data_IF_003249979952
#
_entry.id   IF_003249979952
#
_cell.length_a   1.000
_cell.length_b   1.000
_cell.length_c   1.000
_cell.angle_alpha   90.00
_cell.angle_beta   90.00
_cell.angle_gamma   90.00
#
_symmetry.space_group_name_H-M   'P 1'
#
loop_
_entity.id
_entity.type
_entity.pdbx_description
1 polymer ?
#
# COMPACT_ATOMS: atom_id res chain seq x y z
N UNK A 1 12.75 1.58 -18.42
CA UNK A 1 14.40 0.69 -18.56
C UNK A 1 14.58 -0.30 -18.63
N UNK A 2 14.92 -1.70 -18.93
CA UNK A 2 15.16 -3.13 -18.45
C UNK A 2 16.58 -3.01 -17.16
N UNK A 3 15.92 -3.14 -15.95
CA UNK A 3 16.85 -3.62 -15.02
C UNK A 3 17.13 -5.04 -14.51
N UNK A 4 18.18 -5.37 -14.44
CA UNK A 4 18.48 -6.53 -13.85
C UNK A 4 19.02 -7.18 -11.91
N UNK A 5 17.65 -7.54 -11.93
CA UNK A 5 17.52 -7.74 -10.36
C UNK A 5 18.89 -8.10 -9.82
N UNK A 6 19.63 -9.13 -10.06
CA UNK A 6 20.56 -10.11 -9.33
C UNK A 6 21.73 -10.34 -10.67
N UNK A 7 22.60 -9.14 -11.43
CA UNK A 7 23.24 -8.79 -12.05
C UNK A 7 24.93 -10.02 -11.81
N UNK A 8 25.16 -10.34 -10.72
CA UNK A 8 26.01 -10.95 -10.67
C UNK A 8 25.84 -12.28 -10.94
N UNK A 9 24.57 -12.67 -11.71
CA UNK A 9 24.35 -14.10 -12.21
C UNK A 9 25.22 -14.16 -13.77
N UNK A 10 25.34 -12.63 -14.31
CA UNK A 10 26.00 -12.76 -15.06
C UNK A 10 27.40 -13.24 -15.38
N UNK A 11 27.77 -13.84 -14.13
CA UNK A 11 29.03 -14.10 -14.20
C UNK A 11 29.63 -15.62 -14.62
N UNK A 12 28.05 -16.45 -14.45
CA UNK A 12 27.74 -17.95 -15.01
C UNK A 12 27.62 -17.87 -16.71
N UNK A 13 27.83 -16.68 -17.17
CA UNK A 13 28.29 -16.94 -18.83
C UNK A 13 30.07 -16.77 -19.10
N UNK A 14 30.49 -16.61 -18.07
CA UNK A 14 32.01 -17.34 -17.95
C UNK A 14 32.50 -18.84 -17.99
N UNK A 15 31.65 -19.58 -17.53
CA UNK A 15 31.20 -21.04 -17.77
C UNK A 15 31.44 -21.87 -18.88
N UNK A 16 31.58 -21.31 -19.71
CA UNK A 16 30.99 -21.41 -21.31
C UNK A 16 32.05 -21.29 -21.95
N UNK A 17 33.00 -20.59 -21.74
CA UNK A 17 34.46 -20.46 -22.24
C UNK A 17 35.46 -21.49 -21.53
N UNK A 18 35.25 -21.52 -20.10
CA UNK A 18 35.92 -22.22 -19.25
C UNK A 18 35.40 -23.91 -19.38
N UNK A 19 34.17 -24.46 -19.83
CA UNK A 19 33.90 -25.31 -19.95
C UNK A 19 34.72 -26.22 -21.63
N UNK A 20 34.39 -25.20 -22.76
CA UNK A 20 35.13 -25.17 -24.08
C UNK A 20 37.00 -25.30 -23.79
N UNK A 21 37.25 -24.57 -22.86
CA UNK A 21 38.86 -24.69 -22.87
C UNK A 21 38.93 -26.02 -22.02
N UNK A 22 38.03 -26.49 -21.22
CA UNK A 22 38.36 -27.78 -20.47
C UNK A 22 38.42 -29.18 -21.31
N UNK A 23 37.03 -28.91 -21.98
CA UNK A 23 37.09 -30.11 -23.55
C UNK A 23 38.09 -29.81 -24.31
N UNK A 24 38.60 -29.01 -24.70
CA UNK A 24 39.81 -29.07 -25.44
C UNK A 24 41.11 -29.64 -24.38
N UNK A 25 41.17 -29.55 -23.45
CA UNK A 25 42.08 -29.67 -22.52
C UNK A 25 42.14 -31.02 -22.14
N UNK A 26 40.90 -31.72 -22.82
CA UNK A 26 40.70 -33.34 -22.22
C UNK A 26 40.04 -33.89 -21.25
N UNK A 27 39.98 -32.80 -20.35
CA UNK A 27 39.23 -33.28 -18.88
C UNK A 27 37.83 -33.62 -19.21
N UNK A 28 37.26 -33.81 -20.17
CA UNK A 28 36.39 -35.14 -20.08
C UNK A 28 36.29 -35.96 -21.54
N UNK A 29 36.53 -37.50 -20.60
CA UNK A 29 35.99 -38.21 -21.28
C UNK A 29 35.21 -38.47 -21.64
N UNK A 30 35.15 -38.88 -22.97
CA UNK A 30 34.07 -39.59 -24.56
C UNK A 30 33.74 -40.47 -23.78
N UNK A 31 32.32 -40.72 -23.11
CA UNK A 31 31.55 -42.13 -23.02
C UNK A 31 31.80 -42.63 -24.54
N UNK A 32 32.58 -43.17 -24.89
CA UNK A 32 32.84 -44.50 -25.78
C UNK A 32 32.03 -45.96 -25.43
N UNK A 33 30.81 -46.13 -25.11
CA UNK A 33 30.50 -47.47 -25.25
C UNK A 33 31.09 -48.19 -26.71
N UNK A 34 31.95 -49.37 -26.26
CA UNK A 34 31.91 -50.18 -27.58
C UNK A 34 30.96 -51.30 -27.32
N UNK A 35 30.68 -50.91 -28.53
CA UNK A 35 29.38 -51.99 -28.95
C UNK A 35 30.15 -53.25 -29.73
N UNK A 36 30.57 -54.23 -29.08
CA UNK A 36 31.30 -54.84 -29.87
C UNK A 36 30.17 -55.98 -30.32
N UNK A 37 30.02 -55.47 -31.93
CA UNK A 37 29.26 -56.63 -32.68
C UNK A 37 30.35 -57.57 -33.07
N UNK A 38 30.23 -58.96 -32.45
CA UNK A 38 30.88 -59.82 -32.83
C UNK A 38 31.76 -59.60 -34.38
N UNK A 39 32.36 -60.25 -34.30
CA UNK A 39 33.46 -60.37 -35.50
C UNK A 39 32.92 -60.80 -37.13
N UNK A 40 31.99 -59.69 -37.52
CA UNK A 40 30.96 -59.74 -38.93
C UNK A 40 32.13 -59.58 -40.04
N UNK A 41 33.70 -59.62 -40.17
CA UNK A 41 34.56 -59.40 -41.03
C UNK A 41 33.96 -58.37 -41.76
N UNK A 42 33.33 -57.23 -41.31
CA UNK A 42 32.95 -55.86 -42.49
C UNK A 42 33.90 -54.62 -42.50
N UNK A 43 34.25 -53.97 -43.33
CA UNK A 43 34.84 -52.78 -43.33
C UNK A 43 34.34 -51.79 -42.42
N UNK A 44 34.60 -50.93 -41.18
CA UNK A 44 34.84 -50.01 -40.58
C UNK A 44 33.11 -49.34 -41.09
N UNK A 45 32.03 -49.94 -40.30
CA UNK A 45 30.90 -48.86 -40.47
C UNK A 45 30.75 -47.52 -40.06
N UNK A 46 31.44 -46.21 -41.22
CA UNK A 46 31.16 -45.07 -40.55
C UNK A 46 29.70 -44.43 -40.92
N UNK A 47 28.93 -44.47 -40.07
CA UNK A 47 27.68 -43.82 -40.25
C UNK A 47 27.93 -42.39 -40.35
N UNK A 48 28.27 -41.48 -41.53
CA UNK A 48 28.53 -40.47 -42.07
C UNK A 48 27.27 -39.73 -42.48
N UNK A 49 25.86 -39.12 -42.10
CA UNK A 49 24.67 -39.64 -42.26
C UNK A 49 25.05 -38.13 -42.38
N UNK A 50 24.89 -37.29 -43.74
CA UNK A 50 24.43 -35.65 -43.35
C UNK A 50 23.49 -35.48 -41.96
N UNK A 51 22.19 -36.07 -42.21
CA UNK A 51 21.35 -36.13 -41.59
C UNK A 51 21.45 -35.61 -39.95
N UNK A 52 22.24 -37.16 -39.52
CA UNK A 52 22.96 -36.86 -37.96
C UNK A 52 23.81 -35.82 -37.79
N UNK A 53 24.76 -35.24 -38.65
CA UNK A 53 25.41 -34.01 -38.20
C UNK A 53 24.48 -33.09 -38.25
N UNK A 54 23.49 -32.63 -39.04
CA UNK A 54 22.56 -31.51 -38.97
C UNK A 54 21.98 -32.06 -37.46
N UNK A 55 20.95 -32.87 -37.42
CA UNK A 55 20.64 -33.53 -35.85
C UNK A 55 21.45 -33.01 -34.77
N UNK A 56 22.88 -33.24 -34.85
CA UNK A 56 23.88 -33.15 -33.61
C UNK A 56 24.17 -31.38 -33.64
N UNK A 57 24.41 -30.76 -34.45
CA UNK A 57 24.17 -28.94 -35.24
C UNK A 57 22.96 -28.47 -33.87
N UNK A 58 21.99 -28.79 -34.65
CA UNK A 58 20.68 -28.43 -34.21
C UNK A 58 20.74 -28.41 -32.66
N UNK A 59 21.08 -29.80 -32.01
CA UNK A 59 20.56 -29.96 -30.69
C UNK A 59 21.87 -29.33 -29.82
N UNK A 60 23.34 -28.93 -30.16
CA UNK A 60 24.19 -28.33 -29.67
C UNK A 60 23.76 -27.07 -29.64
N UNK A 61 23.46 -26.35 -30.65
CA UNK A 61 22.73 -24.80 -30.86
C UNK A 61 21.74 -24.34 -29.74
N UNK A 62 20.63 -25.28 -30.16
CA UNK A 62 19.65 -25.72 -28.84
C UNK A 62 19.93 -25.60 -27.64
N UNK A 63 20.80 -26.46 -27.00
CA UNK A 63 21.56 -26.26 -26.43
C UNK A 63 22.18 -25.11 -25.55
N UNK A 64 23.22 -24.29 -26.61
CA UNK A 64 23.76 -23.27 -26.36
C UNK A 64 22.64 -22.21 -26.10
N UNK A 65 21.87 -21.91 -26.90
CA UNK A 65 20.67 -21.07 -26.35
C UNK A 65 20.13 -20.98 -25.45
N UNK A 66 19.80 -22.31 -24.91
CA UNK A 66 18.72 -22.66 -24.15
C UNK A 66 19.80 -22.43 -22.33
N UNK A 67 21.48 -22.41 -22.60
CA UNK A 67 22.06 -22.14 -21.84
C UNK A 67 22.33 -20.78 -21.29
N UNK A 68 21.97 -19.83 -22.75
CA UNK A 68 22.14 -18.25 -22.36
C UNK A 68 21.08 -17.79 -21.92
N UNK A 69 19.68 -18.57 -22.18
CA UNK A 69 18.53 -18.12 -21.95
C UNK A 69 17.83 -18.01 -20.19
N UNK A 70 18.48 -19.26 -20.13
CA UNK A 70 18.64 -19.41 -18.47
C UNK A 70 19.22 -18.59 -17.72
N UNK A 71 20.81 -18.17 -18.03
CA UNK A 71 21.40 -17.49 -17.14
C UNK A 71 20.64 -15.92 -17.18
N UNK A 72 20.25 -15.34 -18.21
CA UNK A 72 19.58 -14.38 -18.66
C UNK A 72 18.32 -14.38 -17.78
N UNK A 73 17.57 -15.40 -17.68
CA UNK A 73 16.33 -15.86 -16.18
C UNK A 73 16.95 -15.57 -15.46
N UNK A 74 17.45 -16.10 -15.14
CA UNK A 74 18.68 -16.23 -13.22
C UNK A 74 18.89 -14.92 -13.28
N UNK A 75 19.13 -13.97 -13.71
CA UNK A 75 19.54 -12.46 -13.63
C UNK A 75 18.36 -11.54 -13.94
N UNK A 76 17.15 -12.22 -13.74
CA UNK A 76 16.04 -11.33 -12.92
C UNK A 76 16.02 -10.21 -14.20
N UNK A 77 15.44 -9.94 -15.34
CA UNK A 77 14.90 -9.25 -15.99
C UNK A 77 13.46 -8.33 -15.84
N UNK A 78 13.77 -7.27 -15.02
CA UNK A 78 12.43 -6.61 -15.01
C UNK A 78 12.35 -5.42 -15.54
N UNK A 79 11.50 -5.25 -16.16
CA UNK A 79 10.54 -4.03 -16.74
C UNK A 79 10.31 -2.92 -15.31
N UNK A 80 11.15 -2.11 -15.51
CA UNK A 80 10.59 -0.86 -14.97
C UNK A 80 9.72 0.13 -15.81
N UNK A 81 8.03 -0.61 -15.46
CA UNK A 81 7.44 0.68 -16.20
C UNK A 81 7.44 1.65 -15.24
N UNK A 82 7.68 2.54 -15.69
CA UNK A 82 7.42 3.61 -15.22
C UNK A 82 5.94 4.22 -15.45
N UNK A 83 5.13 3.69 -14.66
CA UNK A 83 3.72 4.41 -14.74
C UNK A 83 4.27 5.89 -14.15
N UNK A 84 4.03 6.82 -14.81
CA UNK A 84 4.07 8.24 -14.73
C UNK A 84 2.75 7.97 -13.57
N UNK A 85 2.61 7.91 -12.81
CA UNK A 85 2.03 8.53 -11.79
C UNK A 85 2.05 10.21 -12.55
N UNK A 86 0.77 10.66 -12.99
CA UNK A 86 0.71 12.29 -13.55
C UNK A 86 0.74 12.87 -12.08
N UNK A 87 1.59 13.25 -11.47
CA UNK A 87 1.97 14.18 -10.75
C UNK A 87 1.34 15.29 -11.61
N UNK A 88 0.00 16.07 -11.31
CA UNK A 88 -0.27 16.74 -11.99
C UNK A 88 -0.44 17.37 -10.28
N UNK A 89 0.45 18.90 -10.67
CA UNK A 89 0.04 19.77 -9.78
C UNK A 89 -1.55 19.67 -8.49
N UNK A 90 -1.65 18.42 -8.15
CA UNK A 90 -2.66 18.28 -7.76
C UNK A 90 -2.80 18.33 -6.45
N UNK A 91 -3.45 19.31 -5.24
CA UNK A 91 -3.49 19.29 -3.94
C UNK A 91 -3.43 17.43 -3.14
N UNK A 92 -2.90 17.19 -2.48
CA UNK A 92 -2.72 15.93 -1.35
C UNK A 92 -3.61 16.55 -0.49
N UNK A 93 -4.96 15.54 -0.20
CA UNK A 93 -5.94 15.70 1.36
C UNK A 93 -5.57 14.06 2.23
N UNK A 94 -5.08 14.25 3.24
CA UNK A 94 -5.44 13.24 4.09
C UNK A 94 -6.57 13.48 4.97
N UNK A 95 -7.41 12.39 4.72
CA UNK A 95 -8.97 12.27 5.49
C UNK A 95 -8.40 11.25 6.91
N UNK A 96 -8.30 11.93 8.34
CA UNK A 96 -8.29 11.21 9.33
C UNK A 96 -9.92 10.72 9.66
N UNK A 97 -10.29 9.90 9.92
CA UNK A 97 -11.81 9.29 10.38
C UNK A 97 -11.38 8.45 11.40
N UNK A 98 -12.24 9.32 12.55
CA UNK A 98 -12.66 8.58 13.95
C UNK A 98 -13.91 7.44 13.51
N UNK A 99 -13.29 6.31 13.69
CA UNK A 99 -14.22 4.91 14.16
C UNK A 99 -14.27 4.62 15.68
N UNK A 100 -13.84 5.19 16.50
CA UNK A 100 -14.43 5.10 17.96
C UNK A 100 -15.46 4.37 18.04
N UNK A 101 -16.49 4.29 18.72
CA UNK A 101 -17.55 3.53 19.38
C UNK A 101 -18.64 4.63 19.72
N UNK A 102 -18.38 5.49 19.99
CA UNK A 102 -19.01 7.20 20.02
C UNK A 102 -19.53 7.54 18.58
N UNK A 103 -18.47 6.90 17.63
CA UNK A 103 -19.22 7.55 16.24
C UNK A 103 -19.92 6.18 15.44
N UNK A 104 -20.85 5.24 16.76
CA UNK A 104 -21.72 4.70 16.15
C UNK A 104 -23.35 5.62 16.89
N UNK A 105 -22.92 6.58 17.58
CA UNK A 105 -23.97 7.30 18.04
C UNK A 105 -24.80 7.76 16.46
N UNK A 106 -26.36 7.69 16.98
CA UNK A 106 -27.55 8.34 16.03
C UNK A 106 -28.18 9.57 16.28
N UNK A 107 -27.27 10.91 16.44
CA UNK A 107 -27.78 11.60 16.73
C UNK A 107 -28.48 12.68 15.87
N UNK A 108 -27.80 12.56 14.60
CA UNK A 108 -28.12 13.74 13.69
C UNK A 108 -29.20 12.41 12.52
N UNK A 109 -30.31 13.10 12.32
CA UNK A 109 -31.07 12.47 11.23
C UNK A 109 -31.28 11.05 10.86
N UNK A 110 -31.47 10.09 12.49
CA UNK A 110 -30.92 8.61 12.24
C UNK A 110 -30.05 8.43 11.38
N UNK A 111 -28.80 8.77 11.00
CA UNK A 111 -27.86 7.97 10.95
C UNK A 111 -26.61 8.61 11.49
N UNK A 112 -25.65 7.07 11.21
CA UNK A 112 -24.94 7.27 12.66
C UNK A 112 -23.69 8.09 12.15
N UNK A 113 -23.16 9.04 13.33
CA UNK A 113 -21.78 9.83 13.01
C UNK A 113 -20.85 9.35 12.12
N UNK A 114 -19.82 7.91 11.94
CA UNK A 114 -19.60 7.35 11.09
C UNK A 114 -19.92 7.51 9.58
N UNK A 115 -21.52 7.45 9.55
CA UNK A 115 -21.69 7.31 8.37
C UNK A 115 -22.45 8.82 7.38
N UNK A 116 -22.27 9.98 8.21
CA UNK A 116 -22.01 11.48 8.03
C UNK A 116 -20.60 12.02 7.49
N UNK A 117 -19.70 11.20 8.26
CA UNK A 117 -18.54 11.82 8.13
C UNK A 117 -18.14 11.04 6.79
N UNK A 118 -18.30 9.51 6.63
CA UNK A 118 -18.34 9.03 4.97
C UNK A 118 -19.27 9.62 4.05
N UNK A 119 -19.75 10.44 4.42
CA UNK A 119 -20.88 11.21 3.52
C UNK A 119 -20.05 12.73 2.85
N UNK A 120 -19.32 13.22 4.39
CA UNK A 120 -18.50 14.42 3.95
C UNK A 120 -17.69 14.00 3.04
N UNK A 121 -16.73 12.82 3.35
CA UNK A 121 -15.74 12.58 2.47
C UNK A 121 -16.14 12.48 1.29
N UNK A 122 -16.92 11.63 0.86
CA UNK A 122 -17.49 11.59 -0.62
C UNK A 122 -18.09 12.56 -1.22
N UNK A 123 -18.40 13.28 -0.79
CA UNK A 123 -19.24 14.76 -1.51
C UNK A 123 -18.35 15.50 -1.92
N UNK A 124 -16.69 15.50 -0.66
CA UNK A 124 -16.09 16.09 -0.59
C UNK A 124 -15.29 15.89 -2.05
N UNK A 125 -14.77 14.48 -2.08
CA UNK A 125 -13.44 13.80 -2.93
C UNK A 125 -14.08 13.79 -4.16
N UNK A 126 -15.77 13.32 -4.10
CA UNK A 126 -16.26 13.20 -5.27
C UNK A 126 -16.09 14.71 -6.50
N UNK A 127 -16.45 15.77 -5.71
CA UNK A 127 -16.24 16.93 -6.54
C UNK A 127 -15.02 17.15 -7.34
N UNK A 128 -13.45 16.59 -6.87
CA UNK A 128 -12.17 17.32 -7.07
C UNK A 128 -11.44 15.86 -7.36
N UNK A 129 -11.74 15.73 -9.20
CA UNK A 129 -11.12 14.65 -9.60
C UNK A 129 -9.89 14.52 -9.82
N UNK A 130 -9.19 15.73 -9.40
CA UNK A 130 -7.22 15.79 -9.56
C UNK A 130 -6.59 15.91 -8.44
N UNK A 131 -7.25 15.59 -7.77
CA UNK A 131 -6.67 15.79 -6.03
C UNK A 131 -5.88 14.01 -5.80
N UNK A 132 -5.18 13.70 -5.07
CA UNK A 132 -4.94 12.71 -4.22
C UNK A 132 -5.80 12.78 -3.22
N UNK A 133 -5.62 11.44 -2.58
CA UNK A 133 -6.86 11.30 -1.48
C UNK A 133 -5.95 10.19 -0.48
N UNK A 134 -5.43 10.67 0.81
CA UNK A 134 -5.69 9.53 1.73
C UNK A 134 -6.42 9.32 2.66
N UNK A 135 -6.03 8.09 3.22
CA UNK A 135 -7.17 7.73 4.40
C UNK A 135 -6.39 7.44 6.15
N UNK A 136 -7.05 7.78 7.02
CA UNK A 136 -6.15 7.30 7.82
C UNK A 136 -7.62 6.83 8.74
N UNK A 137 -7.01 5.61 9.35
CA UNK A 137 -8.20 5.45 10.53
C UNK A 137 -7.75 5.97 12.13
N UNK A 138 -8.77 5.90 13.17
CA UNK A 138 -8.65 6.51 14.48
C UNK A 138 -9.46 5.68 15.53
N UNK A 139 -9.08 5.39 16.18
CA UNK A 139 -9.44 4.89 17.42
C UNK A 139 -8.28 5.09 18.51
N UNK A 140 -8.52 4.08 19.71
CA UNK A 140 -7.73 4.38 20.56
C UNK A 140 -5.74 3.84 20.04
N UNK A 141 -5.47 3.38 18.25
CA UNK A 141 -5.09 2.96 17.50
C UNK A 141 -4.99 3.91 16.64
N UNK A 142 -4.55 3.91 15.68
CA UNK A 142 -4.25 5.12 13.92
C UNK A 142 -3.01 4.43 13.58
N UNK A 143 -3.81 4.16 12.01
CA UNK A 143 -2.81 3.54 11.13
C UNK A 143 -3.69 4.18 9.51
N UNK A 144 -2.10 4.94 8.60
CA UNK A 144 -2.93 4.75 7.76
C UNK A 144 -3.66 3.61 6.37
N UNK A 145 -4.61 3.68 6.31
CA UNK A 145 -5.54 2.98 5.33
C UNK A 145 -5.11 3.14 3.95
N UNK A 146 -5.23 4.11 3.57
CA UNK A 146 -4.85 4.55 2.10
C UNK A 146 -3.46 5.44 1.60
N UNK A 147 -2.26 5.31 1.10
CA UNK A 147 -1.76 6.29 1.27
C UNK A 147 -2.58 7.31 -0.18
N UNK A 148 -1.83 8.71 0.14
CA UNK A 148 -2.42 9.33 -0.85
C UNK A 148 -2.52 8.98 -2.70
N UNK A 149 -3.36 8.17 -3.22
CA UNK A 149 -3.38 8.23 -4.39
C UNK A 149 -4.54 8.74 -5.13
N UNK A 150 -4.09 9.05 -6.18
CA UNK A 150 -5.07 9.72 -7.60
C UNK A 150 -6.25 8.26 -7.68
N UNK A 151 -6.02 7.00 -7.60
CA UNK A 151 -7.00 6.23 -7.58
C UNK A 151 -8.12 6.27 -6.55
N UNK A 152 -9.06 6.87 -7.02
CA UNK A 152 -10.50 7.26 -5.99
C UNK A 152 -11.31 5.93 -5.72
N UNK A 153 -11.14 5.27 -6.53
CA UNK A 153 -11.81 3.73 -6.24
C UNK A 153 -11.04 2.79 -5.00
N UNK A 154 -9.99 2.72 -5.06
CA UNK A 154 -9.46 2.20 -4.06
C UNK A 154 -9.60 2.50 -2.49
N UNK A 155 -9.53 4.43 -2.50
CA UNK A 155 -9.94 5.22 -1.40
C UNK A 155 -11.57 5.20 -0.93
N UNK A 156 -12.57 4.99 -1.96
CA UNK A 156 -13.55 5.05 -1.23
C UNK A 156 -14.25 3.48 -1.07
N UNK A 157 -13.43 2.26 -1.61
CA UNK A 157 -13.41 1.11 -1.05
C UNK A 157 -13.13 0.92 0.22
N UNK A 158 -12.33 1.19 0.66
CA UNK A 158 -11.34 0.94 1.92
C UNK A 158 -12.63 2.27 3.31
N UNK A 159 -13.04 3.38 2.71
CA UNK A 159 -13.51 3.94 3.04
C UNK A 159 -14.90 3.43 3.56
N UNK A 160 -15.17 2.59 2.70
CA UNK A 160 -16.85 2.38 2.73
C UNK A 160 -16.69 0.90 3.81
N UNK A 161 -15.43 0.23 3.74
CA UNK A 161 -15.58 -0.99 4.37
C UNK A 161 -14.71 -0.58 6.17
N UNK A 162 -14.74 0.58 6.39
CA UNK A 162 -14.40 1.35 7.73
C UNK A 162 -15.34 0.65 9.13
N UNK A 163 -15.26 -0.08 9.93
CA UNK A 163 -15.87 -0.53 10.81
C UNK A 163 -15.74 0.24 12.26
N UNK A 164 -16.96 0.56 12.97
CA UNK A 164 -16.92 0.62 14.42
C UNK A 164 -16.35 0.01 15.00
N UNK A 165 -14.55 0.65 15.76
CA UNK A 165 -14.40 -0.02 16.67
C UNK A 165 -13.56 -0.76 15.87
N UNK A 166 -12.88 -0.69 14.61
CA UNK A 166 -11.50 -1.30 13.91
C UNK A 166 -10.17 -1.24 14.92
N UNK A 167 -10.17 0.36 15.13
CA UNK A 167 -8.76 0.67 15.77
C UNK A 167 -8.69 0.57 17.20
N UNK A 168 -9.80 -0.15 17.73
CA UNK A 168 -10.08 -0.62 19.34
C UNK A 168 -10.78 0.67 20.23
N UNK A 169 -11.13 0.49 21.43
CA UNK A 169 -12.77 1.17 21.88
C UNK A 169 -12.59 2.30 22.62
N UNK A 170 -10.93 3.16 22.23
CA UNK A 170 -11.04 4.78 22.37
C UNK A 170 -10.56 5.18 21.52
N UNK A 171 -10.02 6.73 21.73
CA UNK A 171 -9.89 7.87 20.26
C UNK A 171 -8.88 8.53 21.07
N UNK A 172 -7.40 8.31 20.23
CA UNK A 172 -6.76 9.02 20.26
C UNK A 172 -6.27 9.80 18.93
N UNK A 173 -6.59 11.15 19.12
CA UNK A 173 -6.63 12.07 17.84
C UNK A 173 -5.64 12.62 18.32
N UNK A 174 -4.27 12.56 18.84
CA UNK A 174 -2.69 12.90 18.80
C UNK A 174 -2.07 12.16 17.85
N UNK A 175 -2.71 10.94 18.11
CA UNK A 175 -1.97 10.02 16.95
C UNK A 175 -2.57 9.84 15.79
N UNK A 176 -3.80 10.33 15.99
CA UNK A 176 -4.13 10.26 14.26
C UNK A 176 -3.55 11.20 13.19
N UNK A 177 -3.51 12.67 13.98
CA UNK A 177 -3.12 13.51 13.48
C UNK A 177 -1.13 13.42 13.41
N UNK A 178 -0.29 12.67 14.22
CA UNK A 178 1.14 12.46 13.91
C UNK A 178 1.19 11.15 12.62
N UNK A 179 0.25 10.72 12.65
CA UNK A 179 -0.11 9.93 11.61
C UNK A 179 0.25 10.17 9.98
N UNK A 180 -1.26 11.34 10.19
CA UNK A 180 -1.31 12.46 9.46
C UNK A 180 -0.16 12.87 8.61
N UNK A 181 0.68 13.76 9.79
CA UNK A 181 1.67 14.70 9.40
C UNK A 181 2.46 13.66 8.64
N UNK A 182 3.17 12.76 9.46
CA UNK A 182 4.12 11.77 9.04
C UNK A 182 4.27 11.32 7.31
N UNK A 183 3.08 11.22 6.86
CA UNK A 183 2.98 10.90 5.78
C UNK A 183 2.44 11.93 4.99
N UNK A 184 2.35 13.01 5.36
CA UNK A 184 2.11 14.61 4.57
C UNK A 184 3.68 15.41 4.25
N UNK A 185 4.58 14.87 5.18
CA UNK A 185 5.66 15.56 5.28
C UNK A 185 6.42 14.64 3.83
N UNK A 186 6.42 13.49 3.47
CA UNK A 186 6.13 12.69 2.29
C UNK A 186 6.10 13.51 0.97
N UNK A 187 5.36 14.48 0.78
CA UNK A 187 4.46 14.41 -0.27
C UNK A 187 5.48 15.82 -1.09
N UNK A 188 6.91 15.49 -1.44
CA UNK A 188 7.94 16.47 -2.01
C UNK A 188 6.93 17.36 -2.84
N UNK A 189 6.98 18.43 -1.94
CA UNK A 189 6.59 19.84 -2.73
C UNK A 189 4.94 20.28 -3.00
N UNK A 190 4.32 19.21 -2.60
CA UNK A 190 2.77 19.07 -2.90
C UNK A 190 1.86 19.85 -1.64
N UNK A 191 1.19 20.85 -1.95
CA UNK A 191 0.45 21.49 -0.74
C UNK A 191 -0.41 20.14 -0.26
N UNK A 192 -0.25 19.83 1.00
CA UNK A 192 -1.01 18.94 2.06
C UNK A 192 -1.87 19.67 2.48
N UNK A 193 -2.88 18.98 2.95
CA UNK A 193 -4.42 19.69 4.04
C UNK A 193 -4.62 17.78 4.43
N UNK A 194 -4.86 18.38 5.88
CA UNK A 194 -5.71 17.64 6.63
C UNK A 194 -6.67 17.88 7.31
N UNK A 195 -7.44 16.94 7.01
CA UNK A 195 -9.19 17.19 7.49
C UNK A 195 -9.07 15.62 8.52
N UNK A 196 -9.41 16.38 9.65
CA UNK A 196 -9.65 15.29 10.80
C UNK A 196 -11.70 15.72 11.37
N UNK A 197 -12.37 13.94 11.17
CA UNK A 197 -13.36 14.17 11.41
C UNK A 197 -13.63 13.22 12.88
N UNK A 198 -14.44 14.06 13.79
CA UNK A 198 -14.42 13.28 14.81
C UNK A 198 -15.55 13.55 15.91
N UNK A 199 -16.04 13.32 16.61
CA UNK A 199 -16.85 13.99 17.86
C UNK A 199 -16.60 14.06 18.81
N UNK A 200 -15.12 14.49 19.45
CA UNK A 200 -14.07 15.39 20.13
C UNK A 200 -13.77 14.65 21.34
N UNK A 201 -14.51 13.34 21.70
CA UNK A 201 -13.74 12.50 22.64
C UNK A 201 -11.85 12.50 22.48
N UNK A 202 -11.06 12.31 23.67
CA UNK A 202 -9.86 12.26 23.39
C UNK A 202 -9.70 11.57 24.83
N UNK A 203 -9.69 10.07 24.34
CA UNK A 203 -9.65 9.19 25.77
C UNK A 203 -8.57 8.40 25.68
N UNK A 204 -7.70 8.63 25.33
CA UNK A 204 -6.36 7.11 24.35
C UNK A 204 -5.79 8.16 24.18
N UNK A 205 -4.42 7.26 23.85
CA UNK A 205 -2.78 7.94 23.50
C UNK A 205 -2.36 8.05 24.13
N UNK A 206 -1.07 8.34 23.92
CA UNK A 206 0.07 9.52 24.65
C UNK A 206 0.63 10.51 23.66
N UNK A 207 0.10 10.92 22.96
CA UNK A 207 0.52 12.00 21.87
C UNK A 207 -0.80 12.75 22.35
N UNK A 208 -0.57 14.00 22.88
CA UNK A 208 -1.28 15.03 23.03
C UNK A 208 -1.49 15.88 21.95
N UNK A 209 -3.19 15.91 21.38
CA UNK A 209 -3.34 16.53 20.01
C UNK A 209 -2.95 17.83 19.71
N UNK A 210 -2.92 18.71 20.28
CA UNK A 210 -2.28 20.07 19.96
C UNK A 210 -0.93 20.05 19.72
N UNK A 211 -0.18 19.04 20.31
CA UNK A 211 0.93 19.18 20.41
C UNK A 211 1.61 18.65 18.93
N UNK A 212 0.62 17.45 18.07
CA UNK A 212 0.49 17.04 17.33
C UNK A 212 0.05 17.79 16.47
N UNK A 213 -0.89 18.82 16.36
CA UNK A 213 -1.28 20.05 15.74
C UNK A 213 -0.61 20.79 15.59
N UNK A 214 0.49 21.23 16.22
CA UNK A 214 1.37 21.73 16.17
C UNK A 214 2.59 21.49 15.49
N UNK A 215 2.75 20.13 14.99
CA UNK A 215 3.94 19.72 14.19
C UNK A 215 3.33 19.79 13.20
N UNK A 216 2.03 19.28 12.59
CA UNK A 216 1.27 19.52 11.75
C UNK A 216 1.27 20.83 10.86
N UNK A 217 1.07 21.75 11.87
CA UNK A 217 1.33 23.04 11.36
C UNK A 217 2.52 23.60 10.51
N UNK A 218 3.67 23.08 11.63
CA UNK A 218 5.39 23.18 10.90
C UNK A 218 6.00 22.90 9.65
N UNK A 219 4.92 21.64 9.07
CA UNK A 219 5.20 20.94 8.09
C UNK A 219 4.54 21.92 6.98
N UNK A 220 3.94 22.86 7.38
CA UNK A 220 3.15 23.87 6.56
C UNK A 220 1.45 23.38 5.87
N UNK A 221 1.22 22.15 6.29
CA UNK A 221 -0.22 21.71 6.28
C UNK A 221 -1.17 22.52 6.27
N UNK A 222 -2.16 22.15 5.69
CA UNK A 222 -3.59 22.95 5.72
C UNK A 222 -4.22 22.12 6.81
N UNK A 223 -4.63 22.62 7.72
CA UNK A 223 -5.32 21.63 8.35
C UNK A 223 -6.99 22.09 9.00
N UNK A 224 -8.16 20.95 8.88
CA UNK A 224 -9.18 21.15 8.93
C UNK A 224 -9.84 20.39 10.28
N UNK A 225 -10.81 20.79 10.88
CA UNK A 225 -11.12 20.26 12.13
C UNK A 225 -12.97 20.02 12.28
N UNK A 226 -13.01 18.70 11.71
CA UNK A 226 -14.92 18.44 11.65
C UNK A 226 -15.26 18.01 12.67
N UNK A 227 -16.08 18.58 13.50
CA UNK A 227 -16.62 18.37 14.54
C UNK A 227 -18.20 17.78 13.83
N UNK A 228 -18.23 16.34 14.29
CA UNK A 228 -19.76 15.43 14.30
C UNK A 228 -20.43 14.78 15.52
N UNK A 229 -21.53 15.82 15.79
CA UNK A 229 -22.47 14.79 17.09
C UNK A 229 -23.43 16.02 17.96
N UNK A 230 -23.78 15.30 18.96
CA UNK A 230 -23.88 16.64 19.77
C UNK A 230 -23.86 15.96 21.20
N UNK A 231 -24.16 17.03 22.42
CA UNK A 231 -24.30 16.54 23.55
C UNK A 231 -24.98 15.88 24.60
N UNK A 232 -24.95 15.27 25.09
CA UNK A 232 -26.07 14.88 26.09
C UNK A 232 -26.11 13.52 25.44
N UNK A 233 -27.63 12.61 26.10
CA UNK A 233 -27.60 11.22 25.95
C UNK A 233 -27.97 10.84 24.39
N UNK A 234 -27.12 10.06 23.80
CA UNK A 234 -27.42 9.68 22.45
C UNK A 234 -27.48 8.02 22.39
N UNK A 235 -28.26 7.54 21.63
CA UNK A 235 -28.42 6.02 21.08
C UNK A 235 -27.11 5.12 20.46
N UNK A 236 -26.49 4.22 20.82
CA UNK A 236 -25.63 3.90 19.98
C UNK A 236 -25.91 2.08 19.77
N UNK A 237 -25.71 1.90 18.97
CA UNK A 237 -25.81 0.17 17.81
C UNK A 237 -24.34 -0.17 17.35
N UNK A 238 -23.78 -0.87 17.77
CA UNK A 238 -22.62 -1.30 16.83
C UNK A 238 -22.55 -3.00 17.00
N UNK A 239 -22.13 -3.26 16.20
CA UNK A 239 -21.03 -4.76 16.30
C UNK A 239 -19.73 -4.42 15.98
N UNK A 240 -19.12 -5.22 17.52
CA UNK A 240 -17.37 -5.90 17.30
C UNK A 240 -16.42 -5.93 16.71
N UNK A 241 -15.89 -5.52 15.53
CA UNK A 241 -15.72 -6.12 13.85
C UNK A 241 -14.56 -7.36 14.80
N UNK A 242 -14.05 -7.31 16.11
CA UNK A 242 -12.87 -8.37 16.69
C UNK A 242 -13.71 -9.32 17.37
N UNK A 243 -14.80 -8.87 17.87
CA UNK A 243 -15.18 -10.12 18.93
C UNK A 243 -16.78 -10.88 18.12
N UNK A 244 -17.42 -9.84 17.20
CA UNK A 244 -18.50 -9.97 17.08
C UNK A 244 -19.57 -9.79 17.87
N UNK A 245 -19.49 -9.22 19.03
CA UNK A 245 -20.50 -8.30 19.89
C UNK A 245 -21.61 -7.49 19.46
N UNK A 246 -22.72 -7.95 19.55
CA UNK A 246 -23.32 -6.76 19.37
C UNK A 246 -23.90 -5.43 20.68
N UNK A 247 -23.61 -4.41 20.51
CA UNK A 247 -23.60 -3.21 21.58
C UNK A 247 -24.51 -2.61 21.42
N UNK A 248 -25.35 -2.45 22.16
CA UNK A 248 -26.88 -1.56 22.28
C UNK A 248 -26.72 -0.84 23.59
N UNK A 249 -27.07 0.45 23.76
CA UNK A 249 -27.02 1.73 24.80
C UNK A 249 -27.45 3.11 24.63
N UNK A 250 -27.83 3.81 25.78
CA UNK A 250 -27.44 5.03 25.43
C UNK A 250 -26.01 5.23 26.03
N UNK A 251 -25.46 6.29 25.07
CA UNK A 251 -24.00 7.19 25.87
C UNK A 251 -24.22 8.26 26.49
N UNK A 252 -23.68 8.70 27.04
CA UNK A 252 -23.83 9.90 27.61
C UNK A 252 -22.52 10.67 26.27
N UNK A 253 -22.76 11.89 25.84
CA UNK A 253 -21.82 11.77 24.51
C UNK A 253 -21.20 13.23 25.03
N UNK A 254 -20.10 13.26 25.70
CA UNK A 254 -19.22 14.23 25.55
C UNK A 254 -18.15 15.16 24.52
N UNK A 255 -19.74 15.40 23.65
CA UNK A 255 -18.54 16.35 22.29
C UNK A 255 -18.17 17.64 22.80
N UNK A 256 -16.68 17.80 22.56
CA UNK A 256 -16.35 19.02 23.30
C UNK A 256 -16.03 19.58 22.02
N UNK A 257 -16.38 20.86 21.32
CA UNK A 257 -16.62 21.72 20.43
C UNK A 257 -15.46 22.85 21.01
N UNK A 258 -15.13 23.19 22.13
CA UNK A 258 -13.85 24.27 22.78
C UNK A 258 -12.85 23.15 22.41
N UNK A 259 -12.92 21.98 22.55
CA UNK A 259 -11.59 21.32 22.48
C UNK A 259 -11.12 20.89 21.17
N UNK A 260 -11.82 20.89 20.27
CA UNK A 260 -11.97 21.05 19.21
C UNK A 260 -11.62 22.14 18.36
N UNK A 261 -11.66 22.72 18.72
CA UNK A 261 -11.43 24.28 18.37
C UNK A 261 -10.14 24.69 18.88
N UNK A 262 -9.68 24.53 20.13
CA UNK A 262 -8.16 24.37 20.38
C UNK A 262 -7.00 23.59 19.75
N UNK A 263 -7.72 22.58 19.41
CA UNK A 263 -6.88 21.39 18.27
C UNK A 263 -6.64 21.97 16.88
N UNK A 264 -7.81 22.44 16.50
CA UNK A 264 -7.56 23.43 15.16
C UNK A 264 -6.64 24.68 15.02
N UNK A 265 -7.08 25.35 16.37
CA UNK A 265 -6.28 26.55 16.56
C UNK A 265 -4.48 26.29 16.30
N UNK A 266 -4.00 24.80 16.99
CA UNK A 266 -2.79 24.78 17.10
C UNK A 266 -2.54 24.46 16.15
N UNK A 267 -2.87 23.68 15.41
CA UNK A 267 -2.81 23.30 14.01
C UNK A 267 -2.62 24.57 13.05
N UNK A 268 -2.83 26.07 13.36
CA UNK A 268 -3.15 26.81 12.33
C UNK A 268 -3.88 26.60 11.41
N UNK A 269 -5.00 25.68 11.69
CA UNK A 269 -6.26 25.10 10.84
C UNK A 269 -7.60 26.33 11.74
N UNK A 270 -8.82 25.49 10.82
CA UNK A 270 -10.39 25.52 11.07
C UNK A 270 -10.88 24.97 11.56
N UNK A 271 -11.60 25.38 12.45
CA UNK A 271 -12.92 24.03 13.19
C UNK A 271 -14.16 24.55 12.50
N UNK A 272 -15.08 23.12 11.88
CA UNK A 272 -16.19 23.38 11.33
C UNK A 272 -16.91 22.34 12.42
N UNK A 273 -18.20 23.01 12.71
CA UNK A 273 -19.33 21.84 13.20
C UNK A 273 -20.37 21.56 12.02
N UNK A 274 -20.57 20.33 11.63
CA UNK A 274 -21.42 19.20 10.94
C UNK A 274 -22.64 19.95 11.29
N UNK A 275 -23.44 20.58 10.77
CA UNK A 275 -24.88 21.01 11.00
C UNK A 275 -25.40 20.10 10.20
N UNK A 276 -26.88 19.59 10.97
CA UNK A 276 -28.25 19.23 10.27
C UNK A 276 -28.58 19.88 9.38
N UNK A 277 -28.26 19.75 7.87
CA UNK A 277 -29.38 20.37 6.66
C UNK A 277 -30.64 19.68 7.12
#
# INVERSE_FOLDING_TARGET
MLYLERPSWLILFMLFPLFILLRKAGFFLRPAFPLILGNWGAPVLSWRSPFTRFVRLVGTAAAVIAFFLAVLALSGPVRLTNEAVFSKTGNTVIFILDVSPSMAASDMDGSTRLDIGRQYIRSFAGARSGTAFGLVGLGSSAALLVPPTADHQIFFDRLNSLAIGEFGDGTALGLGIAVAAAHGASSDGVPVTVILLTDGENNAGEVHPETAASVLASSGAGFYVIGIGSRGPVQVEYVDPVSGTRYSGILESEFDESALASIAAAGNGTYVAAQNH
#
